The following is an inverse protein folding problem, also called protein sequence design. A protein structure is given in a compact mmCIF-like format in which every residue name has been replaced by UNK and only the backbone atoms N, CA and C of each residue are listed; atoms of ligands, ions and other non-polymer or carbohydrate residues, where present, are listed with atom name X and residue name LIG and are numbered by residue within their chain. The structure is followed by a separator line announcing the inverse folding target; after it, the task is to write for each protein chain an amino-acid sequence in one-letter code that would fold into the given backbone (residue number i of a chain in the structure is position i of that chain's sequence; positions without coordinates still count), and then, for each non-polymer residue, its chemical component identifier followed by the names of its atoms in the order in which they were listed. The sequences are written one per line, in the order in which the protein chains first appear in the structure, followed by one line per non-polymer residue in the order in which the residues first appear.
data_IF_531295912157
#
_entry.id   IF_531295912157
#
_cell.length_a   1.000
_cell.length_b   1.000
_cell.length_c   1.000
_cell.angle_alpha   90.00
_cell.angle_beta   90.00
_cell.angle_gamma   90.00
#
_symmetry.space_group_name_H-M   'P 1'
#
loop_
_entity.id
_entity.type
_entity.pdbx_description
1 polymer ?
#
# COMPACT_ATOMS: atom_id res chain seq x y z
N UNK A 1 2.22 45.89 -9.78
CA UNK A 1 0.91 44.36 -9.81
C UNK A 1 1.17 44.15 -11.17
N UNK A 2 0.68 44.90 -12.17
CA UNK A 2 -0.13 44.96 -13.14
C UNK A 2 0.80 44.39 -14.09
N UNK A 3 2.15 43.86 -14.07
CA UNK A 3 2.52 43.14 -15.09
C UNK A 3 2.39 41.86 -14.82
N UNK A 4 1.99 41.55 -13.95
CA UNK A 4 2.19 39.70 -13.75
C UNK A 4 0.34 39.35 -13.76
N UNK A 5 -0.41 40.11 -13.64
CA UNK A 5 -1.55 39.87 -13.98
C UNK A 5 -2.31 39.55 -15.51
N UNK A 6 -1.64 40.55 -16.78
CA UNK A 6 -1.45 40.60 -17.46
C UNK A 6 -0.82 39.28 -18.54
N UNK A 7 0.83 38.85 -17.88
CA UNK A 7 1.06 37.44 -17.99
C UNK A 7 0.37 36.15 -17.86
N UNK A 8 -0.58 36.22 -16.53
CA UNK A 8 -1.43 35.32 -16.58
C UNK A 8 -2.76 34.91 -16.79
N UNK A 9 -3.18 36.10 -17.66
CA UNK A 9 -4.87 36.50 -18.75
C UNK A 9 -3.98 35.92 -20.01
N UNK A 10 -2.82 36.06 -20.67
CA UNK A 10 -2.12 35.43 -22.08
C UNK A 10 -2.20 34.14 -21.88
N UNK A 11 -1.35 33.31 -20.85
CA UNK A 11 -1.26 31.71 -20.64
C UNK A 11 -2.24 31.06 -20.37
N UNK A 12 -3.21 31.88 -19.82
CA UNK A 12 -4.32 31.29 -19.71
C UNK A 12 -5.45 30.44 -21.13
N UNK A 13 -5.08 31.11 -22.38
CA UNK A 13 -5.96 31.28 -23.56
C UNK A 13 -5.68 29.96 -24.16
N UNK A 14 -4.25 29.68 -23.84
CA UNK A 14 -3.40 28.64 -24.33
C UNK A 14 -3.71 26.99 -23.90
N UNK A 15 -4.44 27.00 -23.13
CA UNK A 15 -4.89 25.61 -22.12
C UNK A 15 -5.90 25.01 -23.04
N UNK A 16 -5.52 24.57 -24.05
CA UNK A 16 -6.31 23.61 -24.69
C UNK A 16 -6.37 22.42 -23.82
N UNK A 17 -7.46 21.94 -23.49
CA UNK A 17 -8.06 20.46 -23.01
C UNK A 17 -7.46 19.71 -23.49
N UNK A 18 -6.77 18.94 -22.75
CA UNK A 18 -5.93 17.58 -23.18
C UNK A 18 -4.11 17.46 -23.20
N UNK A 19 -3.67 18.63 -22.25
CA UNK A 19 -2.17 18.72 -22.17
C UNK A 19 -2.02 17.73 -20.90
N UNK A 20 -2.53 16.32 -20.59
CA UNK A 20 -1.57 15.80 -19.37
C UNK A 20 -0.15 15.62 -19.87
N UNK A 21 1.10 16.22 -19.59
CA UNK A 21 2.34 16.18 -19.87
C UNK A 21 2.23 15.03 -18.56
N UNK A 22 2.34 13.57 -18.84
CA UNK A 22 3.23 12.62 -18.01
C UNK A 22 4.54 12.85 -18.27
N UNK A 23 5.49 13.49 -17.29
CA UNK A 23 6.45 13.58 -17.11
C UNK A 23 6.80 12.44 -17.01
N UNK A 24 7.27 11.81 -17.95
CA UNK A 24 8.19 10.33 -17.66
C UNK A 24 9.14 10.44 -17.60
N UNK A 25 9.89 10.56 -16.40
CA UNK A 25 11.04 10.50 -15.48
C UNK A 25 11.99 9.56 -16.82
N UNK A 26 12.98 10.24 -16.99
CA UNK A 26 14.11 9.72 -17.67
C UNK A 26 14.62 8.24 -16.77
N UNK A 27 14.65 6.94 -17.40
CA UNK A 27 15.18 6.18 -16.48
C UNK A 27 17.00 6.36 -17.54
N UNK A 28 17.68 6.71 -15.84
CA UNK A 28 19.02 7.34 -15.82
C UNK A 28 19.77 5.90 -15.75
N UNK A 29 20.48 5.15 -16.42
CA UNK A 29 21.13 4.39 -16.65
C UNK A 29 22.28 4.50 -15.53
N UNK A 30 22.16 3.60 -14.27
CA UNK A 30 23.41 3.64 -13.43
C UNK A 30 24.71 3.92 -13.83
N UNK A 31 25.12 3.17 -15.09
CA UNK A 31 26.33 2.26 -15.21
C UNK A 31 27.17 4.01 -16.27
N UNK A 32 26.81 5.18 -16.27
CA UNK A 32 26.78 5.66 -16.69
C UNK A 32 27.61 6.70 -15.98
N UNK A 33 27.76 6.55 -14.28
CA UNK A 33 28.50 7.62 -13.60
C UNK A 33 29.93 6.69 -13.06
N UNK A 34 29.38 5.49 -13.52
CA UNK A 34 30.94 3.83 -13.18
C UNK A 34 32.18 4.51 -13.61
N UNK A 35 32.44 4.02 -15.35
CA UNK A 35 33.36 3.65 -16.34
C UNK A 35 34.18 5.30 -16.30
N UNK A 36 33.67 6.06 -16.42
CA UNK A 36 34.35 7.27 -16.56
C UNK A 36 34.89 8.88 -15.64
N UNK A 37 34.70 8.05 -14.44
CA UNK A 37 35.52 8.29 -13.64
C UNK A 37 36.82 7.94 -13.47
N UNK A 38 36.87 6.30 -13.53
CA UNK A 38 38.68 5.72 -13.00
C UNK A 38 39.08 5.30 -13.64
N UNK A 39 39.00 5.82 -14.86
CA UNK A 39 40.03 6.47 -16.22
C UNK A 39 40.98 7.92 -15.81
N UNK A 40 40.16 9.32 -15.53
CA UNK A 40 40.88 10.10 -15.43
C UNK A 40 41.66 10.34 -14.15
N UNK A 41 41.30 9.69 -13.09
CA UNK A 41 42.29 9.74 -11.97
C UNK A 41 43.68 8.61 -11.96
N UNK A 42 43.61 7.84 -13.18
CA UNK A 42 44.92 7.26 -13.22
C UNK A 42 46.75 7.68 -13.76
N UNK A 43 46.14 9.05 -14.26
CA UNK A 43 47.17 9.77 -14.70
C UNK A 43 48.72 10.37 -14.01
N UNK A 44 47.99 10.33 -12.87
CA UNK A 44 49.13 11.50 -11.94
C UNK A 44 49.38 10.82 -10.71
N UNK A 45 48.93 9.54 -10.23
CA UNK A 45 49.54 9.57 -8.62
C UNK A 45 49.76 7.85 -8.54
N UNK A 46 50.94 7.57 -7.89
CA UNK A 46 51.44 6.09 -7.98
C UNK A 46 50.35 5.50 -6.54
N UNK A 47 49.34 5.40 -6.89
CA UNK A 47 48.24 4.62 -5.92
C UNK A 47 48.12 3.52 -6.65
N UNK A 48 48.09 2.42 -5.48
CA UNK A 48 47.82 1.09 -5.87
C UNK A 48 46.71 0.87 -5.09
N UNK A 49 45.14 0.00 -6.53
CA UNK A 49 44.19 0.23 -6.13
C UNK A 49 44.47 -1.24 -5.57
N UNK A 50 43.70 -1.69 -4.67
CA UNK A 50 43.63 -2.92 -4.13
C UNK A 50 42.12 -3.19 -3.86
N UNK A 51 41.52 -4.04 -4.86
CA UNK A 51 40.01 -4.05 -4.95
C UNK A 51 40.15 -5.42 -3.62
N UNK A 52 38.76 -4.52 -2.26
CA UNK A 52 38.38 -5.50 -1.34
C UNK A 52 37.42 -6.04 -1.88
N UNK A 53 36.68 -7.57 -1.14
CA UNK A 53 35.85 -8.12 -2.10
C UNK A 53 34.61 -7.60 -1.72
N UNK A 54 33.86 -7.14 -2.97
CA UNK A 54 32.50 -6.58 -2.61
C UNK A 54 31.34 -7.54 -2.83
N UNK A 55 30.41 -7.27 -2.15
CA UNK A 55 29.06 -7.77 -2.05
C UNK A 55 28.25 -7.32 -2.50
N UNK A 56 27.75 -7.54 -3.84
CA UNK A 56 26.68 -6.83 -4.68
C UNK A 56 25.51 -7.65 -4.18
N UNK A 57 24.46 -7.17 -3.29
CA UNK A 57 22.75 -7.84 -3.43
C UNK A 57 22.09 -7.23 -4.06
N UNK A 58 21.85 -7.80 -5.14
CA UNK A 58 20.72 -7.24 -6.41
C UNK A 58 19.66 -7.31 -6.18
N UNK A 59 18.71 -5.77 -5.77
CA UNK A 59 17.30 -6.18 -5.45
C UNK A 59 16.71 -7.02 -6.45
N UNK A 60 15.87 -8.04 -5.62
CA UNK A 60 15.46 -9.26 -6.40
C UNK A 60 13.99 -8.28 -7.02
N UNK A 61 13.80 -8.76 -8.23
CA UNK A 61 12.80 -8.61 -8.97
C UNK A 61 11.51 -8.75 -8.21
N UNK A 62 10.56 -8.26 -7.86
CA UNK A 62 9.54 -8.35 -7.14
C UNK A 62 8.71 -9.49 -8.47
N UNK A 63 8.72 -10.62 -8.03
CA UNK A 63 7.76 -12.16 -8.72
C UNK A 63 6.72 -11.66 -9.06
N UNK A 64 6.20 -11.73 -9.55
CA UNK A 64 4.48 -11.27 -10.45
C UNK A 64 3.75 -12.39 -9.54
N UNK A 65 4.28 -13.53 -8.51
CA UNK A 65 3.87 -14.18 -8.06
C UNK A 65 4.23 -14.18 -6.68
N UNK A 66 4.25 -13.16 -6.06
CA UNK A 66 4.70 -12.64 -4.87
C UNK A 66 3.13 -12.17 -3.75
N UNK A 67 2.13 -12.74 -3.26
CA UNK A 67 1.30 -12.31 -2.37
C UNK A 67 1.46 -10.85 -2.37
N UNK A 68 0.55 -9.81 -2.74
CA UNK A 68 0.99 -8.76 -2.46
C UNK A 68 -0.15 -7.86 -0.97
N UNK A 69 0.44 -7.62 0.20
CA UNK A 69 -0.87 -7.07 1.28
C UNK A 69 -1.15 -5.88 0.90
N UNK A 70 -2.21 -5.62 1.47
CA UNK A 70 -3.46 -4.32 1.30
C UNK A 70 -4.23 -4.19 2.34
N UNK A 71 -4.53 -2.88 2.51
CA UNK A 71 -5.57 -2.26 3.83
C UNK A 71 -6.74 -1.94 3.13
N UNK A 72 -7.63 -2.27 3.62
CA UNK A 72 -9.30 -1.28 3.35
C UNK A 72 -9.20 -0.63 5.14
N UNK A 73 -9.89 0.28 4.80
CA UNK A 73 -10.84 0.89 6.39
C UNK A 73 -12.71 0.99 5.08
N UNK A 74 -13.25 0.08 6.17
CA UNK A 74 -14.26 0.51 5.91
C UNK A 74 -15.43 0.48 7.17
N UNK A 75 -15.69 2.26 7.09
CA UNK A 75 -16.43 3.00 8.05
C UNK A 75 -17.83 2.49 8.32
N UNK A 76 -18.50 2.60 9.67
CA UNK A 76 -19.65 2.11 9.89
C UNK A 76 -20.53 3.35 9.97
N UNK A 77 -21.29 4.04 9.10
CA UNK A 77 -21.93 5.34 9.38
C UNK A 77 -23.35 5.10 9.92
N UNK A 78 -24.06 3.42 9.94
CA UNK A 78 -25.27 3.33 10.83
C UNK A 78 -24.44 2.15 11.11
N UNK A 79 -26.10 1.41 12.11
CA UNK A 79 -25.63 0.16 12.89
C UNK A 79 -25.85 -0.92 11.55
N UNK A 80 -25.14 -1.94 11.00
CA UNK A 80 -25.15 -2.59 10.28
C UNK A 80 -24.65 -4.26 10.90
N UNK A 81 -24.71 -4.81 9.77
CA UNK A 81 -24.22 -6.20 10.11
C UNK A 81 -22.91 -6.61 9.39
N UNK A 82 -22.19 -6.57 10.15
CA UNK A 82 -20.68 -7.06 9.55
C UNK A 82 -20.55 -7.59 8.31
N UNK A 83 -21.53 -8.94 7.89
CA UNK A 83 -21.40 -9.72 6.84
C UNK A 83 -21.97 -8.43 5.10
N UNK A 84 -22.80 -7.26 5.88
CA UNK A 84 -23.26 -6.60 4.62
C UNK A 84 -22.32 -5.41 4.79
N UNK A 85 -21.39 -5.00 5.58
CA UNK A 85 -21.08 -4.53 5.44
C UNK A 85 -19.33 -4.53 4.55
N UNK A 86 -18.91 -5.59 4.74
CA UNK A 86 -17.79 -6.44 3.77
C UNK A 86 -18.35 -6.42 2.43
N UNK A 87 -20.19 -7.01 2.68
CA UNK A 87 -20.74 -7.07 0.54
C UNK A 87 -20.65 -5.98 0.30
N UNK A 88 -20.72 -4.79 1.47
CA UNK A 88 -21.18 -3.41 0.35
C UNK A 88 -19.42 -2.31 0.01
N UNK A 89 -18.68 -3.61 0.40
CA UNK A 89 -17.32 -3.07 0.09
C UNK A 89 -16.89 -3.92 -0.85
N UNK A 90 -17.90 -4.93 -1.53
CA UNK A 90 -17.44 -5.91 -2.78
C UNK A 90 -16.75 -7.01 -2.06
N UNK A 91 -16.60 -7.48 -0.84
CA UNK A 91 -15.75 -8.70 -0.34
C UNK A 91 -17.73 -10.07 0.28
N UNK A 92 -17.25 -10.81 -0.73
CA UNK A 92 -18.91 -11.26 -0.94
C UNK A 92 -18.44 -13.12 -0.88
N UNK A 93 -17.06 -13.39 -0.95
CA UNK A 93 -16.62 -14.66 -0.61
C UNK A 93 -16.69 -14.99 0.92
N UNK A 94 -16.10 -16.46 0.52
CA UNK A 94 -16.02 -17.28 1.94
C UNK A 94 -15.24 -16.79 3.19
N UNK A 95 -14.38 -16.28 2.57
CA UNK A 95 -13.33 -15.37 3.68
C UNK A 95 -13.86 -14.23 4.37
N UNK A 96 -14.67 -13.52 3.69
CA UNK A 96 -14.99 -12.07 4.29
C UNK A 96 -16.49 -12.74 5.22
N UNK A 97 -17.24 -13.76 4.62
CA UNK A 97 -18.05 -14.66 5.70
C UNK A 97 -17.58 -15.31 6.80
N UNK A 98 -16.81 -15.84 6.63
CA UNK A 98 -16.18 -16.61 7.88
C UNK A 98 -15.50 -15.39 8.83
N UNK A 99 -14.72 -14.60 8.21
CA UNK A 99 -14.45 -13.11 8.97
C UNK A 99 -15.57 -12.98 9.92
N UNK A 100 -16.41 -12.38 9.15
CA UNK A 100 -17.86 -11.62 9.73
C UNK A 100 -18.07 -12.51 11.11
N UNK A 101 -18.26 -14.00 10.34
CA UNK A 101 -18.68 -15.06 11.83
C UNK A 101 -17.77 -14.69 13.08
N UNK A 102 -16.11 -14.61 12.77
CA UNK A 102 -15.43 -15.20 14.13
C UNK A 102 -15.62 -13.90 14.46
N UNK A 103 -15.54 -12.77 14.13
CA UNK A 103 -16.20 -11.58 15.14
C UNK A 103 -17.19 -11.36 15.59
N UNK A 104 -18.12 -11.85 14.81
CA UNK A 104 -19.69 -11.98 15.54
C UNK A 104 -19.88 -12.97 16.74
N UNK A 105 -18.92 -13.94 16.76
CA UNK A 105 -18.77 -14.77 17.81
C UNK A 105 -17.96 -14.47 18.81
N UNK A 106 -16.73 -13.67 18.88
CA UNK A 106 -15.95 -13.01 19.27
C UNK A 106 -16.54 -11.63 20.19
N UNK A 107 -17.21 -10.98 19.41
CA UNK A 107 -17.75 -9.90 20.09
C UNK A 107 -19.41 -9.80 20.80
N UNK A 108 -19.88 -11.41 20.26
CA UNK A 108 -21.00 -11.73 20.63
C UNK A 108 -22.59 -10.72 20.45
N UNK A 109 -21.79 -10.48 18.78
CA UNK A 109 -22.90 -9.47 18.56
C UNK A 109 -22.63 -9.44 16.34
N UNK A 110 -23.72 -9.59 15.95
CA UNK A 110 -23.59 -9.51 14.31
C UNK A 110 -23.66 -8.14 13.97
N UNK A 111 -24.36 -7.38 14.66
CA UNK A 111 -24.14 -6.31 13.79
C UNK A 111 -23.06 -5.14 14.88
N UNK A 112 -22.49 -4.55 14.18
CA UNK A 112 -21.61 -3.28 14.93
C UNK A 112 -22.51 -1.60 14.60
N UNK A 113 -22.29 -0.92 15.45
CA UNK A 113 -22.74 0.46 16.14
C UNK A 113 -22.46 1.36 15.04
N UNK A 114 -22.93 2.40 14.04
CA UNK A 114 -22.63 3.60 14.11
C UNK A 114 -21.11 3.93 14.43
N UNK A 115 -19.95 4.81 13.31
CA UNK A 115 -18.91 5.15 14.07
C UNK A 115 -17.98 3.96 14.41
N UNK A 116 -18.14 2.82 14.26
CA UNK A 116 -17.21 1.45 14.46
C UNK A 116 -16.23 1.59 13.10
N UNK A 117 -14.88 1.31 12.85
CA UNK A 117 -14.50 1.08 11.90
C UNK A 117 -13.73 -0.29 11.77
N UNK A 118 -13.89 -0.99 10.73
CA UNK A 118 -12.68 -1.95 10.08
C UNK A 118 -11.70 -1.58 9.27
N UNK A 119 -10.74 -2.42 10.47
CA UNK A 119 -9.55 -1.94 9.36
C UNK A 119 -8.92 -3.89 8.93
N UNK A 120 -9.43 -3.66 7.36
CA UNK A 120 -9.11 -5.07 6.40
C UNK A 120 -7.90 -5.11 6.26
N UNK A 121 -7.20 -6.47 6.68
CA UNK A 121 -6.17 -6.95 5.86
C UNK A 121 -6.14 -7.59 4.67
N UNK A 122 -5.90 -7.73 3.68
CA UNK A 122 -5.95 -8.18 1.84
C UNK A 122 -4.80 -8.91 1.69
N UNK A 123 -5.20 -9.84 1.62
CA UNK A 123 -4.04 -11.16 0.87
C UNK A 123 -4.24 -10.60 -0.59
N UNK A 124 -3.37 -10.02 -1.34
CA UNK A 124 -3.95 -10.24 -3.40
C UNK A 124 -2.86 -10.71 -4.25
N UNK A 125 -3.68 -11.68 -5.04
CA UNK A 125 -3.01 -12.82 -5.62
C UNK A 125 -3.62 -12.13 -7.09
N UNK A 126 -2.70 -11.61 -7.73
CA UNK A 126 -3.21 -11.08 -9.32
C UNK A 126 -4.69 -10.06 -9.08
N UNK A 127 -5.99 -10.67 -9.48
CA UNK A 127 -7.07 -10.34 -9.43
C UNK A 127 -8.13 -10.78 -8.31
N UNK A 128 -7.16 -11.31 -7.51
CA UNK A 128 -8.07 -12.14 -6.38
C UNK A 128 -7.80 -11.19 -4.79
N UNK A 129 -8.31 -10.31 -4.18
CA UNK A 129 -8.47 -10.68 -2.68
C UNK A 129 -8.66 -11.01 -1.84
N UNK A 130 -8.35 -12.20 -0.69
CA UNK A 130 -8.56 -12.82 0.68
C UNK A 130 -8.41 -11.36 1.14
N UNK A 131 -9.69 -11.48 2.62
CA UNK A 131 -9.19 -11.34 3.31
C UNK A 131 -8.86 -12.13 4.65
N UNK A 132 -7.75 -11.37 5.07
CA UNK A 132 -6.64 -12.50 5.87
C UNK A 132 -6.59 -12.15 7.52
N UNK A 133 -6.92 -10.51 8.01
CA UNK A 133 -7.09 -9.64 8.91
C UNK A 133 -8.01 -8.62 9.09
N UNK A 134 -8.84 -8.84 9.91
CA UNK A 134 -9.68 -7.47 10.67
C UNK A 134 -9.59 -7.20 12.09
N UNK A 135 -9.00 -5.70 12.08
CA UNK A 135 -9.48 -5.46 13.74
C UNK A 135 -10.50 -3.95 13.48
N UNK A 136 -11.18 -4.36 14.67
CA UNK A 136 -12.61 -3.52 14.98
C UNK A 136 -12.31 -2.20 15.62
N UNK A 137 -12.35 -1.55 15.32
CA UNK A 137 -12.30 0.00 16.20
C UNK A 137 -13.90 0.94 16.81
N UNK A 138 -14.06 0.96 18.01
CA UNK A 138 -15.02 2.35 18.18
C UNK A 138 -13.79 3.20 18.19
N UNK A 139 -14.51 4.28 17.03
CA UNK A 139 -13.49 5.89 16.59
C UNK A 139 -11.92 5.28 16.52
N UNK A 140 -10.95 5.58 18.00
CA UNK A 140 -9.99 5.65 18.15
C UNK A 140 -9.07 4.10 18.93
N UNK A 141 -10.29 3.54 19.56
CA UNK A 141 -10.37 2.70 20.41
C UNK A 141 -10.41 1.16 19.98
N UNK A 142 -9.11 0.37 19.62
CA UNK A 142 -9.22 -0.88 19.64
C UNK A 142 -9.99 -1.93 20.35
N UNK A 143 -10.98 -2.63 19.40
CA UNK A 143 -11.53 -3.58 20.39
C UNK A 143 -11.23 -4.71 19.92
N UNK A 144 -10.85 -5.62 18.92
CA UNK A 144 -10.14 -6.77 18.87
C UNK A 144 -9.83 -6.88 17.39
N UNK A 145 -8.58 -7.41 16.99
CA UNK A 145 -8.14 -7.92 15.81
C UNK A 145 -8.35 -9.26 15.65
N UNK A 146 -8.75 -9.98 14.34
CA UNK A 146 -8.83 -11.17 14.52
C UNK A 146 -7.61 -11.54 12.57
N UNK A 147 -6.89 -12.63 12.83
CA UNK A 147 -6.49 -12.75 11.92
C UNK A 147 -6.26 -14.46 11.08
N UNK A 148 -6.09 -14.52 10.02
CA UNK A 148 -6.27 -15.90 9.66
C UNK A 148 -4.93 -16.75 9.84
N UNK A 149 -4.56 -17.75 10.49
CA UNK A 149 -3.19 -18.42 10.51
C UNK A 149 -2.86 -19.00 9.24
N UNK A 150 -1.44 -19.68 9.44
CA UNK A 150 -1.42 -20.69 8.27
C UNK A 150 -2.00 -22.45 8.14
N UNK A 151 -3.36 -22.39 9.73
CA UNK A 151 -4.15 -23.38 9.55
C UNK A 151 -5.45 -23.17 9.24
N UNK A 152 -5.37 -21.64 8.67
CA UNK A 152 -6.71 -21.29 7.55
C UNK A 152 -7.49 -20.93 9.09
N UNK A 153 -7.60 -20.86 10.01
CA UNK A 153 -8.31 -20.60 11.23
C UNK A 153 -8.37 -19.31 11.65
N UNK A 154 -9.28 -18.91 11.65
CA UNK A 154 -9.56 -16.94 12.37
C UNK A 154 -9.27 -17.38 14.16
N UNK A 155 -7.92 -16.36 14.32
CA UNK A 155 -7.49 -16.29 15.42
C UNK A 155 -7.62 -15.56 16.38
N UNK A 156 -7.53 -14.77 17.36
CA UNK A 156 -7.23 -13.68 17.77
C UNK A 156 -6.08 -13.29 17.59
N UNK A 157 -5.46 -11.83 17.09
CA UNK A 157 -4.53 -11.48 16.96
C UNK A 157 -4.07 -10.26 18.07
N UNK A 158 -2.98 -9.48 17.47
CA UNK A 158 -2.25 -8.20 18.35
C UNK A 158 -2.87 -6.88 17.22
N UNK A 159 -2.93 -5.86 17.95
CA UNK A 159 -3.47 -4.86 17.32
C UNK A 159 -2.35 -4.30 16.10
N UNK A 160 -2.38 -4.05 14.75
CA UNK A 160 -1.57 -3.50 13.63
C UNK A 160 -1.33 -2.85 14.18
N UNK A 161 0.01 -2.10 14.27
CA UNK A 161 1.29 -0.82 14.12
C UNK A 161 0.28 0.27 13.39
N UNK A 162 0.23 1.10 14.29
CA UNK A 162 -0.49 2.97 13.33
C UNK A 162 0.22 2.80 12.41
N UNK A 163 0.27 3.62 11.48
CA UNK A 163 0.42 4.00 9.86
C UNK A 163 1.19 5.00 9.96
#
# INVERSE_FOLDING_TARGET
ADEVEKVVREAGTDLSDGAVQVASLHYVDPQRFGEAFAESMAGSYDVKIVPENVSVAPRATVDDQAPAFAEEIIPFTKDLDVTEAFANSGYTGEDATGMAEAIAKLLNATALKAGTVLRVGLEVHGDAAKVVRTSVYDRTQHIVTIALNDRGQYVPAQEPDPN
#
